data_IF_012977942268
#
_entry.id   IF_012977942268
#
_cell.length_a   1.000
_cell.length_b   1.000
_cell.length_c   1.000
_cell.angle_alpha   90.00
_cell.angle_beta   90.00
_cell.angle_gamma   90.00
#
_symmetry.space_group_name_H-M   'P 1'
#
loop_
_entity.id
_entity.type
_entity.pdbx_description
1 polymer ?
#
# COMPACT_ATOMS: atom_id res chain seq x y z
N UNK A 1 31.47 -10.30 -4.79
CA UNK A 1 30.70 -9.29 -3.81
C UNK A 1 29.36 -9.98 -3.25
N UNK A 2 28.91 -10.63 -2.32
CA UNK A 2 27.55 -10.19 -2.00
C UNK A 2 26.71 -8.91 -2.05
N UNK A 3 26.32 -8.87 -3.09
CA UNK A 3 25.26 -7.86 -3.01
C UNK A 3 24.26 -7.61 -1.75
N UNK A 4 23.97 -6.59 -0.48
CA UNK A 4 23.43 -6.70 0.36
C UNK A 4 21.86 -7.39 -0.69
N UNK A 5 21.21 -8.07 -0.03
CA UNK A 5 19.80 -8.58 -0.12
C UNK A 5 18.81 -7.49 0.23
N UNK A 6 19.06 -6.72 1.36
CA UNK A 6 18.02 -5.26 1.45
C UNK A 6 18.39 -4.58 0.50
N UNK A 7 19.50 -4.03 -0.12
CA UNK A 7 20.18 -2.95 -1.04
C UNK A 7 19.04 -3.56 -2.23
N UNK A 8 19.54 -4.45 -2.25
CA UNK A 8 18.40 -5.05 -4.22
C UNK A 8 17.11 -5.24 -3.77
N UNK A 9 16.57 -6.10 -2.77
CA UNK A 9 15.20 -5.62 -2.49
C UNK A 9 14.94 -4.22 -2.42
N UNK A 10 15.23 -3.35 -1.69
CA UNK A 10 14.98 -1.45 -1.94
C UNK A 10 14.85 -1.06 -2.96
N UNK A 11 15.96 -1.61 -3.90
CA UNK A 11 16.37 -1.32 -5.22
C UNK A 11 14.80 -1.45 -6.42
N UNK A 12 14.50 -2.73 -6.27
CA UNK A 12 13.62 -3.25 -7.00
C UNK A 12 12.27 -2.76 -6.43
N UNK A 13 11.95 -2.84 -5.53
CA UNK A 13 11.04 -1.58 -4.68
C UNK A 13 10.54 0.10 -5.31
N UNK A 14 11.85 0.10 -4.98
CA UNK A 14 12.04 2.00 -5.90
C UNK A 14 11.38 1.70 -7.13
N UNK A 15 12.47 0.78 -8.14
CA UNK A 15 12.32 1.16 -9.37
C UNK A 15 10.58 0.58 -10.11
N UNK A 16 10.21 -0.45 -9.08
CA UNK A 16 8.76 -0.54 -9.66
C UNK A 16 7.58 0.60 -9.26
N UNK A 17 8.08 1.48 -7.91
CA UNK A 17 7.45 2.75 -7.33
C UNK A 17 7.53 3.52 -8.37
N UNK A 18 8.57 4.07 -9.14
CA UNK A 18 9.02 4.74 -10.35
C UNK A 18 7.83 4.46 -11.44
N UNK A 19 7.77 3.08 -11.99
CA UNK A 19 7.21 2.56 -13.16
C UNK A 19 5.91 3.07 -12.69
N UNK A 20 5.19 2.42 -11.23
CA UNK A 20 3.48 3.04 -11.22
C UNK A 20 3.58 4.48 -11.29
N UNK A 21 4.53 5.09 -11.03
CA UNK A 21 4.36 6.65 -11.22
C UNK A 21 3.95 6.88 -12.50
N UNK A 22 5.12 6.66 -13.40
CA UNK A 22 5.08 7.00 -14.51
C UNK A 22 3.28 6.61 -15.09
N UNK A 23 3.33 5.06 -14.99
CA UNK A 23 1.78 4.59 -15.61
C UNK A 23 0.66 5.76 -14.97
N UNK A 24 0.60 5.83 -13.87
CA UNK A 24 -0.73 6.94 -13.30
C UNK A 24 -0.76 8.00 -14.01
N UNK A 25 0.41 8.59 -14.45
CA UNK A 25 0.42 10.10 -14.97
C UNK A 25 -0.61 9.47 -16.26
N UNK A 26 0.50 8.49 -17.25
CA UNK A 26 -0.62 8.00 -18.23
C UNK A 26 -2.06 7.89 -18.40
N UNK A 27 -2.20 7.13 -17.33
CA UNK A 27 -3.87 6.18 -17.54
C UNK A 27 -4.88 7.44 -16.71
N UNK A 28 -4.57 8.81 -16.19
CA UNK A 28 -5.01 9.83 -15.83
C UNK A 28 -4.88 10.37 -16.84
N UNK A 29 -4.60 10.56 -17.58
CA UNK A 29 -4.69 11.49 -18.84
C UNK A 29 -5.38 10.59 -19.65
N UNK A 30 -5.67 9.41 -20.00
CA UNK A 30 -6.57 8.31 -20.56
C UNK A 30 -7.89 7.83 -19.90
N UNK A 31 -8.02 8.73 -18.60
CA UNK A 31 -9.28 8.72 -17.76
C UNK A 31 -9.56 7.55 -17.75
N UNK A 32 -8.39 6.30 -17.39
CA UNK A 32 -8.57 4.88 -17.00
C UNK A 32 -8.61 4.57 -15.91
N UNK A 33 -9.45 5.26 -14.90
CA UNK A 33 -9.46 5.42 -13.50
C UNK A 33 -9.35 3.92 -12.82
N UNK A 34 -10.38 2.86 -13.34
CA UNK A 34 -9.89 1.33 -12.63
C UNK A 34 -8.83 0.91 -12.48
N UNK A 35 -7.46 1.32 -13.53
CA UNK A 35 -6.29 1.58 -14.04
C UNK A 35 -5.49 2.11 -12.55
N UNK A 36 -5.97 2.79 -12.92
CA UNK A 36 -5.07 4.28 -12.01
C UNK A 36 -4.97 3.42 -10.74
N UNK A 37 -6.12 3.22 -10.16
CA UNK A 37 -6.57 2.15 -8.78
C UNK A 37 -5.93 0.78 -8.60
N UNK A 38 -6.09 0.07 -9.76
CA UNK A 38 -5.32 -0.72 -9.52
C UNK A 38 -3.73 -1.13 -9.42
N UNK A 39 -3.17 -0.06 -9.82
CA UNK A 39 -1.84 0.39 -9.27
C UNK A 39 -1.60 1.28 -7.95
N UNK A 40 -2.57 1.90 -7.42
CA UNK A 40 -2.39 2.57 -6.29
C UNK A 40 -2.38 1.25 -5.28
N UNK A 41 -3.36 0.42 -5.79
CA UNK A 41 -3.46 -1.23 -4.90
C UNK A 41 -2.27 -1.52 -4.98
N UNK A 42 -0.87 -2.12 -6.04
CA UNK A 42 0.20 -2.29 -6.25
C UNK A 42 0.83 -1.65 -4.70
N UNK A 43 0.96 0.19 -4.98
CA UNK A 43 1.94 0.34 -4.54
C UNK A 43 1.48 0.67 -2.82
N UNK A 44 0.22 0.42 -2.31
CA UNK A 44 -0.47 0.47 -1.28
C UNK A 44 0.03 -1.25 -0.82
N UNK A 45 0.15 -2.67 -1.30
CA UNK A 45 0.82 -3.73 -1.31
C UNK A 45 2.17 -3.76 -0.90
N UNK A 46 2.85 -2.88 -1.67
CA UNK A 46 4.12 -2.33 -1.60
C UNK A 46 5.09 -1.77 -0.50
N UNK A 47 4.02 -1.19 0.38
CA UNK A 47 4.65 -0.25 1.78
C UNK A 47 3.86 -0.95 2.69
N UNK A 48 2.78 -1.84 2.38
CA UNK A 48 2.32 -2.89 3.26
C UNK A 48 3.64 -3.76 3.45
N UNK A 49 4.28 -3.96 2.91
CA UNK A 49 5.15 -5.31 2.94
C UNK A 49 6.86 -4.85 3.85
N UNK A 50 7.12 -3.60 2.86
CA UNK A 50 8.07 -2.71 3.44
C UNK A 50 8.14 -2.47 5.23
N UNK A 51 6.86 -2.12 5.39
CA UNK A 51 6.36 -1.63 7.22
C UNK A 51 6.29 -2.68 7.93
N UNK A 52 5.87 -4.16 7.03
CA UNK A 52 5.83 -5.40 7.79
C UNK A 52 7.49 -5.76 8.40
N UNK A 53 8.35 -5.47 6.84
CA UNK A 53 9.51 -5.97 7.56
C UNK A 53 10.24 -4.96 8.63
N UNK A 54 9.62 -4.20 8.34
CA UNK A 54 10.31 -2.40 9.55
C UNK A 54 10.13 -3.24 10.85
N UNK A 55 9.04 -3.52 10.96
CA UNK A 55 8.17 -3.80 11.96
C UNK A 55 9.04 -5.11 13.22
N UNK A 56 9.39 -5.84 12.16
CA UNK A 56 10.54 -7.07 12.95
C UNK A 56 11.79 -6.81 13.30
N UNK A 57 12.09 -7.05 14.79
CA UNK A 57 13.01 -6.81 15.67
C UNK A 57 14.19 -7.56 14.91
N UNK A 58 13.78 -9.03 14.56
CA UNK A 58 14.69 -10.34 14.58
C UNK A 58 15.17 -9.70 12.99
N UNK A 59 16.48 -9.38 13.04
CA UNK A 59 17.29 -8.80 11.90
C UNK A 59 17.39 -9.85 10.80
N UNK A 60 17.78 -11.31 11.42
CA UNK A 60 17.81 -12.69 10.60
C UNK A 60 16.40 -13.14 9.67
N UNK A 61 15.09 -12.70 10.69
CA UNK A 61 13.93 -13.24 10.47
C UNK A 61 13.24 -12.00 9.05
N UNK A 62 14.00 -10.95 9.22
CA UNK A 62 13.84 -10.01 7.97
C UNK A 62 14.35 -10.14 6.76
N UNK A 63 15.79 -10.65 6.92
CA UNK A 63 16.69 -10.64 5.68
C UNK A 63 16.14 -12.18 5.09
N UNK A 64 15.67 -13.18 6.06
CA UNK A 64 15.01 -14.24 5.56
C UNK A 64 13.78 -13.92 4.57
N UNK A 65 13.06 -12.88 4.95
CA UNK A 65 11.33 -13.00 3.88
C UNK A 65 12.12 -11.87 2.96
N UNK A 66 13.31 -11.01 2.84
CA UNK A 66 13.87 -10.54 1.90
C UNK A 66 14.38 -11.32 0.74
N UNK A 67 14.81 -12.41 1.15
CA UNK A 67 15.13 -13.68 0.37
C UNK A 67 14.25 -14.40 -0.46
N UNK A 68 13.32 -14.29 0.59
CA UNK A 68 11.66 -15.06 0.01
C UNK A 68 11.37 -14.01 -1.10
N UNK A 69 11.32 -12.89 -1.12
CA UNK A 69 10.87 -11.89 -2.15
C UNK A 69 12.05 -12.14 -3.40
N UNK A 70 13.36 -11.58 -2.89
CA UNK A 70 14.26 -12.14 -4.13
C UNK A 70 13.95 -13.52 -4.99
N UNK A 71 13.34 -14.30 -4.63
CA UNK A 71 13.33 -16.03 -4.78
C UNK A 71 12.52 -15.93 -6.10
N UNK A 72 11.30 -14.82 -5.35
CA UNK A 72 9.47 -15.13 -5.94
C UNK A 72 8.48 -16.02 -5.52
N UNK A 73 8.74 -16.19 -4.08
CA UNK A 73 8.49 -17.21 -3.01
C UNK A 73 7.62 -16.22 -2.05
N UNK A 74 6.39 -16.96 -1.80
CA UNK A 74 5.75 -16.55 -0.31
C UNK A 74 6.53 -16.47 0.64
N UNK A 75 6.39 -15.04 1.66
CA UNK A 75 6.97 -15.87 2.47
C UNK A 75 6.47 -16.58 3.80
N UNK A 76 6.99 -17.09 4.37
CA UNK A 76 6.64 -18.26 5.62
C UNK A 76 7.83 -18.66 6.40
N UNK A 77 7.97 -18.54 7.63
CA UNK A 77 8.45 -18.85 8.71
C UNK A 77 9.95 -19.70 8.94
N UNK A 78 10.89 -19.88 9.42
CA UNK A 78 11.96 -20.59 8.96
C UNK A 78 11.68 -21.78 9.89
N UNK A 79 12.14 -23.20 9.60
CA UNK A 79 11.58 -24.01 9.69
C UNK A 79 10.37 -24.81 10.03
N UNK A 80 9.36 -23.90 8.86
CA UNK A 80 7.80 -24.43 9.30
C UNK A 80 7.23 -24.31 8.10
N UNK A 81 6.06 -25.01 8.17
CA UNK A 81 5.32 -24.37 6.86
C UNK A 81 4.34 -23.37 7.18
N UNK A 82 4.50 -22.57 8.26
CA UNK A 82 3.44 -21.62 8.64
C UNK A 82 3.75 -20.67 7.67
N UNK A 83 2.69 -20.21 6.25
CA UNK A 83 3.10 -18.77 5.47
C UNK A 83 2.44 -17.30 6.49
N UNK A 84 3.11 -16.41 5.60
CA UNK A 84 3.07 -14.82 6.75
C UNK A 84 1.37 -14.74 5.59
N UNK A 85 0.38 -14.39 6.48
CA UNK A 85 -0.66 -13.94 5.89
C UNK A 85 -1.15 -12.52 5.35
N UNK A 86 -1.72 -12.03 4.72
CA UNK A 86 -2.23 -10.45 4.37
C UNK A 86 -2.95 -10.13 6.24
N UNK A 87 -3.80 -11.43 6.04
CA UNK A 87 -4.39 -10.99 7.61
C UNK A 87 -3.34 -10.70 8.53
N UNK A 88 -1.82 -11.09 8.56
CA UNK A 88 -0.97 -11.24 9.92
C UNK A 88 -0.49 -9.70 9.63
N UNK A 89 -0.61 -9.00 8.74
CA UNK A 89 0.17 -7.86 7.98
C UNK A 89 -1.04 -7.01 8.05
N UNK A 90 -2.30 -7.11 8.13
CA UNK A 90 -3.30 -5.99 7.99
C UNK A 90 -3.33 -6.21 10.17
N UNK A 91 -3.46 -6.80 10.66
CA UNK A 91 -3.29 -7.14 12.37
C UNK A 91 -2.19 -6.48 13.33
N UNK A 92 -0.98 -6.50 11.94
CA UNK A 92 0.12 -5.51 12.50
C UNK A 92 -0.64 -3.89 12.74
N UNK A 93 -1.34 -3.77 11.58
CA UNK A 93 -2.12 -2.27 11.52
C UNK A 93 -2.57 -1.69 12.56
N UNK A 94 -3.36 -2.73 13.36
CA UNK A 94 -4.39 -1.80 14.52
C UNK A 94 -3.20 -1.54 15.76
N UNK A 95 -1.78 -1.98 16.03
CA UNK A 95 -0.74 -1.82 16.59
C UNK A 95 -0.49 0.19 16.11
N UNK A 96 -0.34 0.74 15.17
CA UNK A 96 -0.03 1.72 14.73
C UNK A 96 -1.39 3.10 14.48
N UNK A 97 -0.80 4.24 15.23
CA UNK A 97 -1.53 5.42 14.84
C UNK A 97 -1.52 6.03 13.92
N UNK A 98 -2.38 6.41 12.89
CA UNK A 98 -2.36 7.53 12.39
C UNK A 98 -2.23 6.85 10.78
N UNK A 99 -1.10 7.38 9.86
CA UNK A 99 -0.68 7.37 8.61
C UNK A 99 -0.67 5.80 8.20
N UNK A 100 0.26 5.01 8.98
CA UNK A 100 0.55 3.49 8.96
C UNK A 100 -0.97 2.86 8.64
N UNK A 101 -1.78 2.89 9.86
CA UNK A 101 -3.27 2.51 10.39
C UNK A 101 -4.13 2.86 9.02
N UNK A 102 -4.29 4.19 8.64
CA UNK A 102 -5.12 4.12 7.55
C UNK A 102 -4.43 3.84 5.73
N UNK A 103 -3.61 3.75 6.10
CA UNK A 103 -3.08 2.85 4.26
C UNK A 103 -3.36 1.48 4.39
N UNK A 104 -3.51 0.91 5.45
CA UNK A 104 -3.59 -0.51 5.73
C UNK A 104 -5.21 -0.60 5.48
N UNK A 105 -6.19 0.06 6.13
CA UNK A 105 -7.85 -0.14 5.75
C UNK A 105 -7.57 0.34 4.15
N UNK A 106 -7.13 1.72 3.63
CA UNK A 106 -7.41 1.80 2.25
C UNK A 106 -6.64 0.67 1.03
N UNK A 107 -5.56 0.06 1.76
CA UNK A 107 -5.50 -1.27 0.90
C UNK A 107 -6.36 -2.27 1.05
N UNK A 108 -7.05 -2.78 2.17
CA UNK A 108 -8.64 -3.62 2.21
C UNK A 108 -9.17 -3.38 1.30
N UNK A 109 -9.87 -2.02 1.24
CA UNK A 109 -11.07 -1.45 0.74
C UNK A 109 -10.61 -1.29 -0.35
N UNK A 110 -9.46 -1.34 -1.39
CA UNK A 110 -8.95 -1.52 -2.46
C UNK A 110 -9.33 -2.35 -3.05
N UNK A 111 -9.21 -3.64 -2.50
CA UNK A 111 -8.98 -5.15 -2.97
C UNK A 111 -10.61 -5.35 -3.73
N UNK A 112 -11.37 -4.55 -2.95
CA UNK A 112 -13.19 -4.77 -3.19
C UNK A 112 -13.37 -3.59 -4.82
N UNK A 113 -12.54 -2.47 -4.62
CA UNK A 113 -12.65 -2.32 -5.02
C UNK A 113 -11.91 -2.54 -7.12
N UNK A 114 -11.21 -3.26 -6.99
CA UNK A 114 -10.57 -3.78 -7.77
C UNK A 114 -11.41 -4.79 -8.87
N UNK A 115 -12.42 -4.96 -8.61
CA UNK A 115 -13.39 -5.37 -9.37
C UNK A 115 -14.48 -3.81 -9.98
N UNK A 116 -14.41 -3.17 -9.67
CA UNK A 116 -14.50 -2.09 -10.25
C UNK A 116 -14.54 -2.09 -12.33
N UNK A 117 -15.36 -3.09 -12.66
CA UNK A 117 -16.04 -3.10 -13.85
C UNK A 117 -16.59 -2.39 -14.94
N UNK A 118 -17.90 -2.03 -14.29
CA UNK A 118 -18.85 -1.50 -14.29
C UNK A 118 -18.81 0.03 -13.50
N UNK A 119 -17.79 0.58 -12.95
CA UNK A 119 -17.62 1.97 -12.06
C UNK A 119 -18.02 3.10 -12.44
N UNK A 120 -18.46 3.00 -14.50
CA UNK A 120 -18.99 4.39 -15.19
C UNK A 120 -21.00 4.45 -14.93
N UNK A 121 -21.23 2.80 -14.54
CA UNK A 121 -22.76 3.03 -14.47
C UNK A 121 -23.20 2.45 -12.83
N UNK A 122 -22.14 2.42 -11.79
CA UNK A 122 -22.80 1.98 -10.43
C UNK A 122 -21.60 2.33 -9.32
N UNK A 123 -22.00 3.19 -8.61
CA UNK A 123 -21.03 3.81 -7.39
C UNK A 123 -19.91 2.43 -6.59
N UNK A 124 -18.82 1.63 -6.85
CA UNK A 124 -18.17 0.72 -6.14
C UNK A 124 -17.55 0.43 -5.04
N UNK A 125 -18.18 2.41 -4.81
CA UNK A 125 -17.97 2.09 -2.77
C UNK A 125 -19.28 1.79 -2.18
N UNK A 126 -20.05 1.24 -2.59
CA UNK A 126 -21.20 0.72 -2.31
C UNK A 126 -20.64 -0.58 -1.90
N UNK A 127 -19.91 -1.03 -2.62
CA UNK A 127 -19.48 -2.68 -2.12
C UNK A 127 -18.52 -2.65 -0.81
N UNK A 128 -18.27 -1.76 -0.37
CA UNK A 128 -17.61 -1.53 1.23
C UNK A 128 -18.57 -1.20 2.18
N UNK A 129 -18.43 -1.91 3.06
CA UNK A 129 -19.05 -0.99 4.54
C UNK A 129 -18.98 0.12 4.90
N UNK A 130 -20.15 0.50 5.71
CA UNK A 130 -20.03 1.85 5.91
C UNK A 130 -18.67 2.30 6.78
N UNK A 131 -17.90 1.51 7.60
CA UNK A 131 -16.71 1.60 8.22
C UNK A 131 -15.67 2.18 7.18
N UNK A 132 -15.50 1.38 6.13
CA UNK A 132 -14.29 1.39 4.78
C UNK A 132 -14.59 2.41 4.48
N UNK A 133 -15.85 2.55 4.23
CA UNK A 133 -16.28 3.83 3.32
C UNK A 133 -16.00 5.30 4.11
N UNK A 134 -16.14 5.36 5.55
CA UNK A 134 -16.12 6.14 6.29
C UNK A 134 -14.50 6.48 6.65
N UNK A 135 -13.72 5.33 6.99
CA UNK A 135 -12.55 5.34 6.59
C UNK A 135 -11.75 6.02 5.52
N UNK A 136 -11.87 5.59 4.64
CA UNK A 136 -11.73 6.11 3.22
C UNK A 136 -11.74 8.03 3.29
N UNK A 137 -12.96 8.43 3.70
CA UNK A 137 -13.60 9.69 3.68
C UNK A 137 -12.71 10.34 4.74
N UNK A 138 -12.14 9.49 5.59
CA UNK A 138 -11.96 10.51 6.76
C UNK A 138 -9.96 10.93 6.10
N UNK A 139 -9.67 9.83 5.93
CA UNK A 139 -8.37 9.69 5.21
C UNK A 139 -8.45 10.62 4.00
N UNK A 140 -9.03 10.88 3.40
CA UNK A 140 -9.33 11.86 1.79
C UNK A 140 -9.28 12.86 2.82
N UNK A 141 -10.31 13.35 3.62
CA UNK A 141 -10.48 14.84 4.35
C UNK A 141 -9.30 15.10 5.19
N UNK A 142 -7.96 14.34 6.14
CA UNK A 142 -7.44 14.63 6.74
C UNK A 142 -6.42 14.91 5.97
N UNK A 143 -5.85 14.45 4.81
CA UNK A 143 -4.72 14.25 4.28
C UNK A 143 -4.72 15.17 2.74
N UNK A 144 -6.12 15.31 2.25
CA UNK A 144 -6.22 15.97 1.37
C UNK A 144 -6.98 17.11 1.18
N UNK A 145 -7.74 17.14 2.15
CA UNK A 145 -8.82 18.14 2.63
C UNK A 145 -10.23 18.12 1.50
N UNK A 146 -10.71 16.88 1.73
CA UNK A 146 -11.62 16.09 0.92
C UNK A 146 -12.92 16.54 1.72
N UNK A 147 -13.97 17.42 1.33
CA UNK A 147 -14.97 17.64 2.38
C UNK A 147 -16.43 16.69 2.33
N UNK A 148 -16.62 16.54 3.54
CA UNK A 148 -16.63 15.22 4.48
C UNK A 148 -18.44 15.23 4.03
N UNK A 149 -18.84 16.29 3.46
CA UNK A 149 -20.53 16.23 2.55
C UNK A 149 -20.27 15.65 1.81
N UNK A 150 -19.85 15.27 0.77
CA UNK A 150 -19.60 14.49 -1.08
C UNK A 150 -19.71 13.18 -0.08
N UNK A 151 -20.70 12.64 -1.10
CA UNK A 151 -20.56 11.17 -1.58
C UNK A 151 -19.27 10.96 -1.73
N UNK A 152 -18.56 9.81 -1.53
CA UNK A 152 -17.31 8.61 -1.66
C UNK A 152 -18.04 7.83 -3.43
N UNK A 153 -17.71 8.40 -3.97
CA UNK A 153 -18.08 8.13 -5.89
C UNK A 153 -16.91 8.11 -6.63
N UNK A 154 -16.63 7.74 -7.65
CA UNK A 154 -15.72 8.48 -8.51
C UNK A 154 -15.54 9.42 -9.19
N UNK A 155 -16.57 10.10 -9.59
CA UNK A 155 -16.37 11.66 -9.57
C UNK A 155 -15.50 12.36 -8.79
N UNK A 156 -16.15 12.23 -7.26
CA UNK A 156 -15.84 13.08 -6.27
C UNK A 156 -14.35 12.77 -5.96
N UNK A 157 -13.75 11.39 -6.29
CA UNK A 157 -12.11 11.31 -5.71
C UNK A 157 -11.35 11.51 -6.93
N UNK A 158 -11.83 11.08 -7.82
CA UNK A 158 -10.85 11.91 -9.08
C UNK A 158 -9.69 12.69 -9.34
N UNK A 159 -10.13 13.71 -8.75
CA UNK A 159 -8.85 14.64 -8.47
C UNK A 159 -8.47 14.87 -7.29
N UNK A 160 -8.24 13.50 -6.63
CA UNK A 160 -8.00 13.53 -5.40
C UNK A 160 -6.49 11.79 -5.70
N UNK A 161 -6.73 11.16 -6.53
CA UNK A 161 -6.31 9.69 -6.65
C UNK A 161 -4.64 10.15 -7.43
N UNK A 162 -4.31 11.28 -8.18
CA UNK A 162 -2.67 11.76 -7.90
C UNK A 162 -2.10 12.16 -6.55
N UNK A 163 -3.20 12.56 -6.15
CA UNK A 163 -2.75 12.82 -4.71
C UNK A 163 -2.64 11.71 -3.19
N UNK A 164 -3.26 11.08 -3.63
CA UNK A 164 -3.06 9.42 -2.53
C UNK A 164 -1.86 9.15 -3.41
N UNK A 165 -1.72 8.64 -4.39
CA UNK A 165 -0.50 7.96 -4.93
C UNK A 165 0.71 8.81 -4.30
N UNK A 166 0.47 9.86 -4.88
CA UNK A 166 1.83 10.53 -4.63
C UNK A 166 2.40 10.73 -2.89
N UNK A 167 1.04 10.83 -2.15
CA UNK A 167 1.52 10.72 -0.53
C UNK A 167 1.37 8.98 -0.55
N UNK A 168 1.31 8.04 -1.10
CA UNK A 168 1.44 6.82 -0.69
C UNK A 168 3.08 6.53 -1.13
N UNK A 169 3.92 7.23 -2.30
CA UNK A 169 4.93 6.73 -2.66
C UNK A 169 6.16 7.38 -1.87
N UNK A 170 5.52 8.85 -1.76
CA UNK A 170 6.56 9.18 -0.99
C UNK A 170 6.60 9.14 0.47
N UNK A 171 6.11 8.41 1.01
CA UNK A 171 5.79 7.38 2.13
C UNK A 171 6.70 6.41 2.45
N UNK A 172 6.43 5.76 0.85
CA UNK A 172 6.97 4.41 0.79
C UNK A 172 8.69 4.84 0.23
N UNK A 173 9.02 5.68 -0.28
CA UNK A 173 10.57 6.41 -0.33
C UNK A 173 10.96 6.04 0.76
N UNK A 174 10.01 6.77 2.01
CA UNK A 174 11.08 7.09 3.29
C UNK A 174 11.22 5.64 4.24
N UNK A 175 10.33 5.01 3.88
CA UNK A 175 9.87 3.20 4.87
C UNK A 175 11.20 2.72 3.81
N UNK A 176 11.42 2.71 2.80
CA UNK A 176 12.79 2.04 2.01
C UNK A 176 13.80 2.38 2.51
N UNK A 177 13.74 3.72 2.80
CA UNK A 177 15.29 4.70 3.09
C UNK A 177 15.66 4.08 4.73
N UNK A 178 14.78 3.95 5.21
CA UNK A 178 14.32 3.29 6.59
C UNK A 178 14.82 2.06 6.82
N UNK A 179 14.68 1.24 5.82
CA UNK A 179 14.42 -0.62 5.84
C UNK A 179 16.14 -0.45 5.34
N UNK A 180 17.07 0.32 4.50
CA UNK A 180 18.09 0.12 3.87
C UNK A 180 18.95 0.51 5.05
N UNK A 181 18.59 1.09 6.31
CA UNK A 181 19.63 1.67 7.29
C UNK A 181 18.89 0.74 8.73
N UNK A 182 18.13 -0.43 8.40
CA UNK A 182 17.76 -1.13 9.19
C UNK A 182 17.22 -0.74 10.73
N UNK A 183 16.35 0.25 10.74
CA UNK A 183 15.86 1.34 11.64
C UNK A 183 14.54 -0.10 11.65
N UNK A 184 13.85 0.24 12.70
CA UNK A 184 12.44 -0.30 13.00
C UNK A 184 11.97 0.66 12.79
N UNK A 185 9.88 0.06 13.00
CA UNK A 185 8.99 1.02 12.70
C UNK A 185 8.60 1.38 14.06
N UNK A 186 8.77 3.21 14.40
CA UNK A 186 8.16 3.53 15.48
C UNK A 186 6.94 3.65 15.59
N UNK A 187 6.58 2.70 16.57
CA UNK A 187 5.29 2.84 17.46
C UNK A 187 4.87 4.41 18.30
N UNK A 188 4.11 4.67 17.36
CA UNK A 188 3.35 6.18 17.62
C UNK A 188 2.14 6.04 18.52
#
# INVERSE_FOLDING_TARGET
MKTNNINLFCDIVTQRSGEHSCAINILLQQQLYGQVISILRQELDSMVRVMFLLSISDLNLREHFINQTLEGIKWSYPNTKKVVTDKQMVDLADKFYGWPFFVYKLGCAFIHLSAMVYYKNSNPFLLLSVSERNDITRFLHQYHSFPLELELNLENIIPYLDKVFNKVSSNLACYIEDLRQNKLLEEY
#
